data_IF_276398579968
#
_entry.id   IF_276398579968
#
_cell.length_a   1.000
_cell.length_b   1.000
_cell.length_c   1.000
_cell.angle_alpha   90.00
_cell.angle_beta   90.00
_cell.angle_gamma   90.00
#
_symmetry.space_group_name_H-M   'P 1'
#
loop_
_entity.id
_entity.type
_entity.pdbx_description
1 polymer ?
#
# COMPACT_ATOMS: atom_id res chain seq x y z
N UNK A 1 -5.29 28.42 58.06
CA UNK A 1 -5.36 28.81 56.68
C UNK A 1 -3.99 29.75 55.81
N UNK A 2 -3.26 29.05 54.94
CA UNK A 2 -1.97 29.05 54.49
C UNK A 2 -2.05 29.86 53.47
N UNK A 3 -1.61 30.89 52.94
CA UNK A 3 -2.22 31.66 51.71
C UNK A 3 -0.53 31.08 50.63
N UNK A 4 -1.09 30.26 49.49
CA UNK A 4 -0.33 29.74 49.25
C UNK A 4 0.27 31.28 48.15
N UNK A 5 1.47 31.78 48.47
CA UNK A 5 2.35 32.59 46.98
C UNK A 5 2.36 32.58 45.66
N UNK A 6 1.34 33.57 45.14
CA UNK A 6 1.39 33.46 43.66
C UNK A 6 3.25 33.41 43.27
N UNK A 7 3.69 32.25 42.38
CA UNK A 7 4.13 32.26 41.99
C UNK A 7 4.48 33.74 40.48
N UNK A 8 4.90 34.37 41.04
CA UNK A 8 5.45 35.80 39.83
C UNK A 8 6.08 35.13 38.51
N UNK A 9 5.30 34.20 37.70
CA UNK A 9 5.89 33.97 35.95
C UNK A 9 5.91 35.13 35.71
N UNK A 10 7.35 35.68 35.70
CA UNK A 10 7.19 36.95 34.47
C UNK A 10 6.78 36.90 33.28
N UNK A 11 5.66 37.95 32.83
CA UNK A 11 5.13 37.73 31.65
C UNK A 11 6.10 38.40 30.76
N UNK A 12 7.40 37.81 30.38
CA UNK A 12 7.81 38.47 29.67
C UNK A 12 7.25 37.57 27.61
N UNK A 13 7.20 38.99 26.81
CA UNK A 13 6.41 38.01 25.63
C UNK A 13 8.02 37.82 25.07
N UNK A 14 8.08 37.16 24.25
CA UNK A 14 9.12 36.57 23.36
C UNK A 14 10.13 37.13 22.48
N UNK A 15 10.84 37.21 22.10
CA UNK A 15 11.54 38.33 21.61
C UNK A 15 10.96 37.50 19.98
N UNK A 16 10.52 38.96 19.18
CA UNK A 16 10.66 38.67 17.98
C UNK A 16 11.24 38.74 16.61
N UNK A 17 12.45 39.22 17.38
CA UNK A 17 13.68 40.06 16.57
C UNK A 17 14.57 38.79 15.47
N UNK A 18 13.74 37.21 15.72
CA UNK A 18 14.43 36.67 14.95
C UNK A 18 15.29 35.57 15.84
N UNK A 19 16.46 34.25 15.37
CA UNK A 19 17.03 33.68 16.17
C UNK A 19 18.37 34.40 16.61
N UNK A 20 18.64 34.63 17.73
CA UNK A 20 19.83 35.11 18.60
C UNK A 20 20.72 34.31 18.37
N UNK A 21 22.09 34.61 17.42
CA UNK A 21 23.00 33.91 16.86
C UNK A 21 23.77 33.42 18.14
N UNK A 22 23.98 33.61 19.15
CA UNK A 22 24.80 33.24 20.19
C UNK A 22 23.94 32.76 20.97
N UNK A 23 22.53 32.20 21.13
CA UNK A 23 21.51 31.13 21.54
C UNK A 23 21.74 29.92 21.37
N UNK A 24 21.96 28.65 21.30
CA UNK A 24 21.30 27.37 20.94
C UNK A 24 19.58 27.78 20.47
N UNK A 25 19.67 27.03 19.62
CA UNK A 25 18.59 27.35 18.87
C UNK A 25 17.66 25.85 18.98
N UNK A 26 16.26 25.60 19.07
CA UNK A 26 15.53 24.82 19.58
C UNK A 26 15.95 23.32 18.43
N UNK A 27 16.34 23.64 17.15
CA UNK A 27 16.76 22.96 15.98
C UNK A 27 18.44 21.92 17.04
N UNK A 28 18.97 23.42 17.06
CA UNK A 28 20.94 22.72 17.60
C UNK A 28 20.33 21.77 18.56
N UNK A 29 19.43 22.42 19.65
CA UNK A 29 19.44 21.15 20.61
C UNK A 29 18.92 19.97 20.58
N UNK A 30 17.75 20.00 19.62
CA UNK A 30 16.73 18.72 19.01
C UNK A 30 18.19 17.81 18.30
N UNK A 31 19.00 18.41 17.43
CA UNK A 31 19.86 18.05 16.85
C UNK A 31 21.25 17.32 17.49
N UNK A 32 21.28 17.92 18.20
CA UNK A 32 22.43 17.61 19.87
C UNK A 32 21.74 16.35 20.82
N UNK A 33 20.63 16.19 20.67
CA UNK A 33 19.59 14.77 21.54
C UNK A 33 19.56 14.32 20.70
N UNK A 34 19.46 14.36 19.42
CA UNK A 34 19.74 12.72 18.02
C UNK A 34 17.74 13.01 18.19
N UNK A 35 17.10 14.08 18.53
CA UNK A 35 15.88 13.58 18.40
C UNK A 35 14.87 13.78 16.98
N UNK A 36 16.18 15.00 16.40
CA UNK A 36 15.51 14.83 14.86
C UNK A 36 15.92 13.43 14.07
N UNK A 37 17.00 12.64 14.59
CA UNK A 37 17.26 11.45 13.61
C UNK A 37 16.17 10.09 14.47
N UNK A 38 15.33 10.02 15.69
CA UNK A 38 14.91 9.70 16.14
C UNK A 38 13.97 9.74 15.61
N UNK A 39 12.95 10.67 15.40
CA UNK A 39 12.06 11.23 14.57
C UNK A 39 11.87 10.43 13.37
N UNK A 40 12.95 10.96 12.56
CA UNK A 40 13.25 10.78 11.47
C UNK A 40 13.41 8.96 11.18
N UNK A 41 13.65 8.66 12.17
CA UNK A 41 14.01 6.63 12.12
C UNK A 41 12.56 6.30 12.44
N UNK A 42 11.94 7.02 13.42
CA UNK A 42 10.32 6.70 13.39
C UNK A 42 9.43 6.91 12.08
N UNK A 43 9.40 7.98 11.66
CA UNK A 43 8.76 8.36 10.10
C UNK A 43 9.30 6.95 9.36
N UNK A 44 10.28 6.75 9.31
CA UNK A 44 11.09 5.76 8.39
C UNK A 44 10.60 4.39 9.03
N UNK A 45 9.59 4.13 9.82
CA UNK A 45 9.44 2.88 10.28
C UNK A 45 11.01 2.43 11.31
N UNK A 46 11.63 2.71 11.25
CA UNK A 46 12.78 2.02 12.14
C UNK A 46 13.04 2.40 13.48
N UNK A 47 13.64 1.16 14.19
CA UNK A 47 13.87 1.12 15.40
C UNK A 47 14.98 1.68 15.66
N UNK A 48 15.55 2.07 17.12
CA UNK A 48 16.87 2.79 17.51
C UNK A 48 17.76 1.66 16.91
N UNK A 49 17.96 1.28 16.22
CA UNK A 49 19.28 0.17 15.66
C UNK A 49 19.11 0.43 14.34
N UNK A 50 18.22 0.99 13.51
CA UNK A 50 18.07 1.57 12.15
C UNK A 50 17.47 0.19 11.73
N UNK A 51 16.83 -0.52 12.42
CA UNK A 51 15.84 -1.92 11.53
C UNK A 51 14.95 -1.57 11.47
N UNK A 52 14.00 -2.25 10.24
CA UNK A 52 12.42 -2.11 10.41
C UNK A 52 11.78 -2.58 11.58
N UNK A 53 11.02 -1.79 12.29
CA UNK A 53 10.45 -1.80 13.45
C UNK A 53 9.12 -3.21 13.63
N UNK A 54 8.45 -3.25 12.21
CA UNK A 54 7.69 -4.49 11.25
C UNK A 54 8.43 -5.05 10.39
N UNK A 55 9.60 -6.29 10.70
CA UNK A 55 10.38 -6.73 9.90
C UNK A 55 9.73 -7.31 8.91
N UNK A 56 10.10 -7.82 7.72
CA UNK A 56 9.51 -8.02 6.27
C UNK A 56 8.31 -9.02 6.42
N UNK A 57 8.17 -10.26 7.41
CA UNK A 57 7.25 -10.85 7.34
C UNK A 57 6.07 -10.41 8.31
N UNK A 58 6.45 -9.30 8.81
CA UNK A 58 5.50 -8.39 9.72
C UNK A 58 4.55 -8.06 8.74
N UNK A 59 5.01 -7.34 7.96
CA UNK A 59 4.73 -6.50 6.57
C UNK A 59 3.85 -6.86 5.84
N UNK A 60 4.28 -8.10 5.41
CA UNK A 60 3.73 -9.02 4.41
C UNK A 60 2.74 -9.44 4.54
N UNK A 61 2.52 -9.57 6.13
CA UNK A 61 1.17 -10.37 6.95
C UNK A 61 -0.05 -9.46 6.44
N UNK A 62 0.27 -7.70 7.15
CA UNK A 62 0.07 -6.82 7.35
C UNK A 62 -0.94 -6.28 6.13
N UNK A 63 -0.16 -6.75 5.14
CA UNK A 63 -0.71 -6.28 3.63
C UNK A 63 -1.26 -7.29 2.99
N UNK A 64 -0.90 -8.28 3.56
CA UNK A 64 -1.76 -9.54 3.38
C UNK A 64 -3.16 -9.60 3.19
N UNK A 65 -3.22 -9.33 4.70
CA UNK A 65 -4.41 -9.45 5.26
C UNK A 65 -6.08 -7.93 4.97
N UNK A 66 -4.95 -6.95 4.46
CA UNK A 66 -5.54 -5.60 3.70
C UNK A 66 -6.47 -6.46 2.15
N UNK A 67 -5.17 -7.02 1.69
CA UNK A 67 -6.02 -7.58 0.00
C UNK A 67 -6.39 -8.72 0.24
N UNK A 68 -6.25 -9.68 1.31
CA UNK A 68 -7.41 -10.79 1.48
C UNK A 68 -8.65 -10.52 1.69
N UNK A 69 -8.91 -9.06 2.57
CA UNK A 69 -10.14 -8.65 2.88
C UNK A 69 -10.87 -7.85 1.39
N UNK A 70 -10.45 -7.28 0.68
CA UNK A 70 -10.67 -6.62 -0.11
C UNK A 70 -10.80 -7.95 -1.44
N UNK A 71 -10.18 -8.83 -1.45
CA UNK A 71 -10.75 -10.05 -1.81
C UNK A 71 -11.88 -10.71 -1.34
N UNK A 72 -12.42 -10.49 -0.19
CA UNK A 72 -13.77 -11.30 -0.13
C UNK A 72 -14.84 -10.08 -0.14
N UNK A 73 -14.48 -9.22 0.09
CA UNK A 73 -15.43 -7.88 -0.47
C UNK A 73 -15.76 -8.05 -1.89
N UNK A 74 -14.67 -7.79 -2.50
CA UNK A 74 -15.36 -8.06 -4.59
C UNK A 74 -16.10 -9.52 -4.55
N UNK A 75 -15.41 -10.61 -3.96
CA UNK A 75 -16.06 -11.84 -3.62
C UNK A 75 -18.26 -11.28 -3.50
N UNK A 76 -18.09 -11.12 -2.45
CA UNK A 76 -19.11 -10.72 -2.03
C UNK A 76 -20.42 -9.72 -2.80
N UNK A 77 -19.47 -8.18 -3.64
CA UNK A 77 -19.64 -7.37 -4.38
C UNK A 77 -20.50 -7.99 -5.42
N UNK A 78 -19.29 -9.15 -6.24
CA UNK A 78 -19.97 -9.36 -7.78
C UNK A 78 -21.04 -10.84 -7.32
N UNK A 79 -21.20 -11.50 -6.12
CA UNK A 79 -22.52 -12.30 -5.97
C UNK A 79 -23.63 -11.64 -5.97
N UNK A 80 -23.35 -10.15 -5.57
CA UNK A 80 -24.51 -9.09 -4.53
C UNK A 80 -25.07 -8.71 -6.52
N UNK A 81 -23.90 -8.55 -7.08
CA UNK A 81 -24.35 -7.84 -8.16
C UNK A 81 -24.80 -8.87 -9.41
N UNK A 82 -24.82 -10.22 -9.24
CA UNK A 82 -25.83 -10.89 -9.64
C UNK A 82 -26.87 -11.86 -9.30
N UNK A 83 -27.27 -11.15 -8.22
CA UNK A 83 -28.47 -11.36 -7.43
C UNK A 83 -28.15 -13.06 -6.72
N UNK A 84 -26.89 -13.53 -6.68
CA UNK A 84 -26.75 -15.16 -6.58
C UNK A 84 -26.48 -15.23 -5.10
N UNK A 85 -27.13 -15.96 -4.04
CA UNK A 85 -27.44 -16.29 -3.28
C UNK A 85 -26.23 -16.69 -2.41
N UNK A 86 -25.45 -16.36 -1.26
CA UNK A 86 -24.12 -15.94 -1.19
C UNK A 86 -24.15 -17.64 -0.25
N UNK A 87 -23.02 -18.48 -0.70
CA UNK A 87 -22.75 -19.57 0.27
C UNK A 87 -21.53 -19.34 1.29
N UNK A 88 -21.88 -19.17 2.37
CA UNK A 88 -21.07 -18.06 3.48
C UNK A 88 -20.07 -19.37 3.78
N UNK A 89 -20.37 -20.45 3.95
CA UNK A 89 -18.88 -21.30 4.50
C UNK A 89 -18.04 -21.26 3.41
N UNK A 90 -18.76 -21.44 2.10
CA UNK A 90 -17.31 -22.00 0.26
C UNK A 90 -16.78 -20.63 0.42
N UNK A 91 -17.63 -19.21 0.64
CA UNK A 91 -16.56 -18.22 0.30
C UNK A 91 -15.68 -18.03 1.56
N UNK A 92 -16.24 -18.10 2.48
CA UNK A 92 -15.07 -18.38 4.06
C UNK A 92 -14.05 -18.90 3.63
N UNK A 93 -14.02 -20.50 2.82
CA UNK A 93 -12.95 -21.29 2.54
C UNK A 93 -12.33 -21.01 1.29
N UNK A 94 -13.05 -20.43 0.29
CA UNK A 94 -12.13 -19.68 -0.62
C UNK A 94 -10.84 -18.34 -0.48
N UNK A 95 -12.00 -17.42 0.67
CA UNK A 95 -10.83 -16.72 1.12
C UNK A 95 -9.91 -16.60 1.86
N UNK A 96 -9.91 -17.42 2.56
CA UNK A 96 -8.77 -18.42 3.40
C UNK A 96 -7.87 -18.93 2.71
N UNK A 97 -8.31 -19.83 1.74
CA UNK A 97 -7.35 -20.29 0.81
C UNK A 97 -6.23 -19.15 -0.29
N UNK A 98 -6.88 -18.26 -0.35
CA UNK A 98 -6.25 -17.15 -0.84
C UNK A 98 -5.32 -16.23 -0.28
N UNK A 99 -5.40 -16.20 0.99
CA UNK A 99 -4.73 -15.63 2.31
C UNK A 99 -2.91 -16.00 1.80
N UNK A 100 -3.07 -17.43 2.01
CA UNK A 100 -1.32 -17.89 1.83
C UNK A 100 -0.79 -17.51 0.27
N UNK A 101 -1.52 -17.47 -0.60
CA UNK A 101 -1.39 -17.38 -1.90
C UNK A 101 -1.00 -15.48 -2.02
N UNK A 102 -1.90 -14.98 -1.23
CA UNK A 102 -1.72 -13.47 -1.47
C UNK A 102 -0.25 -13.09 -0.99
N UNK A 103 -0.24 -14.06 0.60
CA UNK A 103 0.95 -13.54 1.06
C UNK A 103 2.16 -14.22 0.60
N UNK A 104 2.38 -15.23 -0.33
CA UNK A 104 3.49 -15.14 -1.22
C UNK A 104 3.79 -14.76 -2.25
N UNK A 105 2.81 -14.11 -2.90
CA UNK A 105 3.29 -12.91 -3.84
C UNK A 105 3.48 -11.82 -3.25
N UNK A 106 2.98 -11.21 -1.98
CA UNK A 106 3.23 -10.12 -1.22
C UNK A 106 4.77 -10.20 -0.63
N UNK A 107 5.11 -11.25 -0.26
CA UNK A 107 6.08 -11.60 0.52
C UNK A 107 7.76 -11.20 -0.41
N UNK A 108 7.00 -11.87 -2.34
CA UNK A 108 7.84 -12.35 -2.86
C UNK A 108 8.17 -11.20 -3.63
N UNK A 109 7.40 -10.05 -3.78
CA UNK A 109 7.50 -9.03 -5.12
C UNK A 109 6.89 -7.75 -4.27
N UNK A 110 6.67 -7.08 -3.43
CA UNK A 110 6.23 -6.21 -3.03
C UNK A 110 7.99 -5.83 -2.62
N UNK A 111 8.52 -4.22 -2.75
CA UNK A 111 9.66 -3.80 -2.40
C UNK A 111 9.78 -4.26 -0.75
N UNK A 112 10.70 -4.50 -0.13
CA UNK A 112 11.17 -4.77 1.32
C UNK A 112 12.40 -3.69 1.59
N UNK A 113 12.30 -2.91 2.69
CA UNK A 113 13.59 -2.25 2.91
C UNK A 113 15.01 -3.52 2.86
N UNK A 114 14.54 -4.66 3.46
CA UNK A 114 15.49 -5.93 3.88
C UNK A 114 15.52 -6.77 2.57
N UNK A 115 16.81 -7.63 2.57
CA UNK A 115 17.10 -8.26 1.36
C UNK A 115 16.50 -9.23 1.22
N UNK A 116 15.86 -9.71 -0.16
CA UNK A 116 15.32 -10.51 -0.24
C UNK A 116 15.96 -12.11 -0.25
N UNK A 117 15.47 -12.96 0.44
CA UNK A 117 16.60 -14.21 0.85
C UNK A 117 15.78 -15.26 -0.20
N UNK A 118 14.79 -14.98 -0.81
CA UNK A 118 13.69 -16.46 -2.26
C UNK A 118 14.85 -15.95 -3.36
N UNK A 119 14.92 -14.12 -3.69
CA UNK A 119 14.89 -13.81 -5.24
C UNK A 119 16.85 -13.36 -5.22
N UNK A 120 17.02 -14.10 -6.27
CA UNK A 120 18.46 -13.80 -6.68
C UNK A 120 18.42 -12.45 -6.64
N UNK A 121 19.88 -11.71 -6.32
CA UNK A 121 20.05 -9.98 -6.64
C UNK A 121 20.00 -9.85 -8.01
N UNK A 122 19.64 -8.91 -8.18
CA UNK A 122 19.58 -8.21 -9.58
C UNK A 122 20.76 -7.20 -9.56
N UNK A 123 21.29 -6.71 -10.31
CA UNK A 123 22.16 -5.28 -10.39
C UNK A 123 21.46 -3.62 -9.45
N UNK A 124 21.14 -3.11 -8.55
CA UNK A 124 20.86 -2.15 -8.09
C UNK A 124 20.41 -1.16 -9.03
N UNK A 125 20.85 -1.12 -9.84
CA UNK A 125 20.31 -0.07 -11.21
C UNK A 125 18.71 -0.37 -12.35
N UNK A 126 18.97 -1.70 -12.31
CA UNK A 126 17.86 -2.39 -13.42
C UNK A 126 16.69 -2.82 -12.44
N UNK A 127 17.00 -2.99 -11.34
CA UNK A 127 16.24 -3.51 -10.03
C UNK A 127 14.80 -2.73 -9.90
N UNK A 128 14.40 -1.33 -9.57
CA UNK A 128 13.44 -0.52 -9.88
C UNK A 128 12.85 -0.02 -11.22
N UNK A 129 13.21 -0.20 -12.27
CA UNK A 129 12.98 -0.15 -13.46
C UNK A 129 12.23 -1.11 -13.95
N UNK A 130 12.76 -2.29 -13.45
CA UNK A 130 12.19 -4.43 -13.65
C UNK A 130 10.95 -4.02 -12.86
N UNK A 131 10.72 -3.91 -11.74
CA UNK A 131 9.79 -3.98 -10.52
C UNK A 131 8.77 -2.93 -11.22
N UNK A 132 9.04 -1.61 -11.94
CA UNK A 132 8.04 -1.40 -12.52
C UNK A 132 7.54 -1.40 -13.65
N UNK A 133 8.40 -2.35 -14.88
CA UNK A 133 8.00 -2.60 -15.89
C UNK A 133 6.75 -3.77 -15.26
N UNK A 134 7.15 -4.83 -14.42
CA UNK A 134 6.26 -5.70 -14.15
C UNK A 134 5.05 -5.08 -13.76
N UNK A 135 5.04 -4.54 -12.64
CA UNK A 135 4.00 -3.79 -12.45
C UNK A 135 3.14 -3.24 -13.19
N UNK A 136 3.27 -2.53 -14.40
CA UNK A 136 3.19 -1.79 -15.23
C UNK A 136 2.31 -3.08 -15.96
N UNK A 137 2.46 -3.99 -17.11
CA UNK A 137 2.43 -5.17 -17.74
C UNK A 137 1.30 -5.84 -16.75
N UNK A 138 1.33 -6.00 -15.38
CA UNK A 138 0.73 -6.95 -14.74
C UNK A 138 -0.78 -6.32 -14.60
N UNK A 139 -0.65 -4.28 -14.56
CA UNK A 139 -1.72 -3.53 -14.20
C UNK A 139 -2.50 -3.35 -15.20
N UNK A 140 -1.80 -3.39 -16.98
CA UNK A 140 -2.83 -3.32 -18.32
C UNK A 140 -3.29 -4.45 -18.26
N UNK A 141 -2.55 -5.81 -18.37
CA UNK A 141 -2.87 -7.31 -18.14
C UNK A 141 -4.17 -7.45 -17.82
N UNK A 142 -3.96 -7.02 -16.05
CA UNK A 142 -5.05 -7.79 -15.34
C UNK A 142 -6.15 -6.84 -15.72
N UNK A 143 -6.09 -5.65 -15.40
CA UNK A 143 -7.05 -4.62 -16.00
C UNK A 143 -7.95 -4.59 -17.64
N UNK A 144 -7.26 -4.98 -18.30
CA UNK A 144 -7.79 -5.33 -19.65
C UNK A 144 -8.64 -6.79 -19.73
N UNK A 145 -8.06 -7.59 -18.70
CA UNK A 145 -8.88 -8.68 -18.84
C UNK A 145 -9.92 -8.75 -17.93
N UNK A 146 -10.08 -8.12 -17.15
CA UNK A 146 -10.96 -7.88 -15.80
C UNK A 146 -11.97 -7.24 -16.73
N UNK A 147 -11.97 -6.10 -17.84
CA UNK A 147 -12.56 -5.63 -18.47
C UNK A 147 -13.62 -6.83 -20.06
N UNK A 148 -12.54 -7.19 -19.87
CA UNK A 148 -12.52 -8.34 -20.68
C UNK A 148 -13.88 -9.45 -20.30
N UNK A 149 -13.36 -9.74 -19.13
CA UNK A 149 -14.33 -11.08 -18.88
C UNK A 149 -15.45 -10.84 -18.04
N UNK A 150 -16.21 -9.43 -17.95
CA UNK A 150 -17.05 -8.77 -17.24
C UNK A 150 -18.09 -8.65 -17.80
N UNK A 151 -17.12 -8.04 -19.53
CA UNK A 151 -18.41 -7.65 -20.43
C UNK A 151 -18.65 -9.28 -21.54
N UNK A 152 -17.87 -10.15 -21.50
CA UNK A 152 -17.67 -11.55 -22.57
C UNK A 152 -17.93 -12.73 -22.12
N UNK A 153 -18.04 -12.96 -20.52
CA UNK A 153 -18.30 -14.22 -20.22
C UNK A 153 -19.55 -14.13 -19.09
N UNK A 154 -20.32 -15.38 -19.17
CA UNK A 154 -21.36 -15.67 -18.02
C UNK A 154 -20.61 -15.40 -16.63
N UNK A 155 -21.77 -14.83 -16.12
CA UNK A 155 -21.96 -14.33 -14.68
C UNK A 155 -21.14 -15.84 -13.64
N UNK A 156 -21.26 -16.60 -13.93
CA UNK A 156 -20.54 -18.08 -13.12
C UNK A 156 -18.78 -17.80 -13.25
N UNK A 157 -18.25 -17.19 -14.57
CA UNK A 157 -17.23 -17.00 -14.71
C UNK A 157 -16.27 -16.08 -13.95
N UNK A 158 -17.20 -14.46 -14.17
CA UNK A 158 -17.09 -13.34 -13.42
C UNK A 158 -17.11 -13.42 -12.05
N UNK A 159 -18.07 -14.55 -11.40
CA UNK A 159 -18.00 -14.52 -10.12
C UNK A 159 -16.49 -15.39 -9.23
N UNK A 160 -16.03 -16.01 -10.25
CA UNK A 160 -14.97 -16.97 -9.94
C UNK A 160 -13.66 -16.23 -10.18
N UNK A 161 -13.56 -14.82 -11.23
CA UNK A 161 -12.29 -15.04 -11.83
C UNK A 161 -12.18 -13.15 -11.34
N UNK A 162 -13.46 -12.44 -11.67
CA UNK A 162 -12.95 -10.82 -10.76
C UNK A 162 -12.86 -10.73 -9.70
N UNK A 163 -12.92 -11.44 -8.29
CA UNK A 163 -12.24 -11.26 -7.42
C UNK A 163 -10.66 -11.24 -7.04
N UNK A 164 -10.09 -12.38 -7.42
CA UNK A 164 -8.86 -12.17 -7.30
C UNK A 164 -7.94 -10.89 -8.44
N UNK A 165 -8.56 -11.37 -9.93
CA UNK A 165 -7.92 -10.53 -10.78
C UNK A 165 -8.24 -9.04 -10.68
N UNK A 166 -9.39 -8.73 -9.86
CA UNK A 166 -9.43 -7.20 -8.97
C UNK A 166 -8.19 -6.98 -8.10
N UNK A 167 -7.84 -7.48 -7.20
CA UNK A 167 -7.14 -7.76 -5.80
C UNK A 167 -5.83 -7.67 -6.97
N UNK A 168 -5.26 -8.07 -8.17
CA UNK A 168 -4.01 -8.42 -8.70
C UNK A 168 -4.05 -7.08 -9.36
N UNK A 169 -5.05 -6.46 -9.88
CA UNK A 169 -4.79 -5.25 -10.48
C UNK A 169 -4.75 -3.71 -9.91
N UNK A 170 -5.01 -4.03 -8.20
CA UNK A 170 -5.18 -3.25 -7.96
C UNK A 170 -3.72 -3.30 -6.99
N UNK A 171 -3.45 -3.67 -6.42
CA UNK A 171 -2.27 -4.05 -5.88
C UNK A 171 -1.20 -3.24 -7.30
N UNK A 172 -1.24 -4.18 -8.38
CA UNK A 172 -0.58 -3.83 -9.06
C UNK A 172 -0.33 -1.68 -9.30
N UNK A 173 -1.42 -1.27 -9.65
CA UNK A 173 -1.65 0.04 -9.55
C UNK A 173 -1.02 0.83 -8.63
N UNK A 174 -1.22 0.17 -7.46
CA UNK A 174 -1.01 1.11 -6.05
C UNK A 174 0.73 0.70 -6.39
N UNK A 175 1.21 -0.23 -6.19
CA UNK A 175 2.56 -0.79 -6.82
C UNK A 175 3.43 0.61 -7.68
N UNK A 176 2.81 0.91 -8.56
CA UNK A 176 3.33 2.05 -9.64
C UNK A 176 3.85 3.03 -9.25
N UNK A 177 4.50 3.88 -9.93
CA UNK A 177 4.49 5.17 -9.65
C UNK A 177 3.56 6.23 -10.16
N UNK A 178 2.88 7.10 -9.92
CA UNK A 178 2.10 8.10 -10.41
C UNK A 178 1.87 8.02 -11.59
N UNK A 179 2.99 8.19 -12.47
CA UNK A 179 2.95 8.21 -13.87
C UNK A 179 2.59 6.81 -14.42
N UNK A 180 3.32 6.41 -14.30
CA UNK A 180 3.04 4.88 -14.48
C UNK A 180 1.67 4.27 -14.64
N UNK A 181 1.14 4.54 -13.00
CA UNK A 181 0.04 4.07 -12.54
C UNK A 181 -1.22 5.23 -13.58
N UNK A 182 -1.09 6.10 -13.72
CA UNK A 182 -1.77 6.87 -14.95
C UNK A 182 -1.75 6.59 -16.05
N UNK A 183 -0.30 6.23 -16.38
CA UNK A 183 -0.83 5.47 -17.95
C UNK A 183 -1.16 3.81 -18.45
N UNK A 184 -0.65 3.74 -16.72
CA UNK A 184 -1.74 2.18 -17.24
C UNK A 184 -3.08 2.35 -17.26
N UNK A 185 -3.62 2.53 -16.57
CA UNK A 185 -5.34 3.34 -16.51
C UNK A 185 -5.86 3.75 -17.82
N UNK A 186 -5.07 4.87 -18.40
CA UNK A 186 -5.47 5.25 -19.62
C UNK A 186 -5.44 3.82 -20.83
N UNK A 187 -4.13 3.19 -20.96
CA UNK A 187 -4.16 1.90 -21.43
C UNK A 187 -5.43 1.10 -21.37
N UNK A 188 -5.96 0.92 -20.16
CA UNK A 188 -7.22 0.34 -19.67
C UNK A 188 -8.39 0.74 -20.62
N UNK A 189 -8.54 2.38 -20.45
CA UNK A 189 -9.60 3.24 -20.99
C UNK A 189 -9.44 2.91 -22.44
N UNK A 190 -8.62 3.76 -22.89
CA UNK A 190 -7.97 2.61 -24.40
C UNK A 190 -8.85 1.76 -24.75
N UNK A 191 -8.25 0.29 -24.25
CA UNK A 191 -8.88 -1.14 -24.31
C UNK A 191 -10.03 -0.67 -24.25
N UNK A 192 -10.73 -0.31 -23.39
CA UNK A 192 -12.50 -0.26 -23.27
C UNK A 192 -13.01 0.43 -24.24
N UNK A 193 -12.57 1.40 -24.74
CA UNK A 193 -13.21 2.60 -25.90
C UNK A 193 -12.92 1.13 -27.14
N UNK A 194 -11.86 0.88 -27.56
CA UNK A 194 -11.54 0.33 -28.52
C UNK A 194 -12.08 -0.82 -28.72
N UNK A 195 -12.97 -1.81 -27.51
CA UNK A 195 -13.55 -2.81 -27.31
C UNK A 195 -14.76 -2.64 -28.04
N UNK A 196 -15.38 -1.66 -28.06
CA UNK A 196 -16.81 -1.49 -27.86
C UNK A 196 -17.79 -1.58 -26.82
N UNK A 197 -16.82 -2.10 -25.84
CA UNK A 197 -17.62 -2.31 -24.38
C UNK A 197 -19.26 -1.45 -24.22
N UNK A 198 -20.04 -1.69 -23.75
CA UNK A 198 -21.33 -0.31 -23.23
C UNK A 198 -20.79 -0.58 -21.94
N UNK A 199 -20.88 1.05 -21.50
CA UNK A 199 -20.73 1.49 -19.96
C UNK A 199 -22.82 0.93 -20.07
N UNK A 200 -22.67 -0.32 -19.29
CA UNK A 200 -23.83 -0.85 -18.68
C UNK A 200 -24.90 -1.27 -19.76
#
# INVERSE_FOLDING_TARGET
>A
MGRKKDAKIKLAHPDRSGPDPSQETLLDIAEKRGLLKAQQAAEEGLDESGEPLVGRLGESILWSISLTMLHFTLDVLVANQYAVAIKWPALIARTAQAFPIILFFFYSFHPHQSPPILLPRLPPRIQPLLHQLLFFVSSITAGCYLIYITNMHGYYAVMKQAPPLGCLWIWSVIELDIFWATGSLIFCGIFLKAGGYSFL
#
